data_IF_993945832891
#
_entry.id   IF_993945832891
#
_cell.length_a   1.000
_cell.length_b   1.000
_cell.length_c   1.000
_cell.angle_alpha   90.00
_cell.angle_beta   90.00
_cell.angle_gamma   90.00
#
_symmetry.space_group_name_H-M   'P 1'
#
loop_
_entity.id
_entity.type
_entity.pdbx_description
1 polymer ?
#
# COMPACT_ATOMS: atom_id res chain seq x y z
N UNK A 1 -2.57 2.78 5.94
CA UNK A 1 -1.38 2.69 5.31
C UNK A 1 -1.91 1.48 4.46
N UNK A 2 -0.99 1.48 2.88
CA UNK A 2 -1.06 0.39 2.12
C UNK A 2 -0.38 -0.87 2.48
N UNK A 3 -1.14 -2.08 2.42
CA UNK A 3 -0.81 -3.43 2.76
C UNK A 3 -1.20 -4.07 1.62
N UNK A 4 -0.70 -5.53 1.18
CA UNK A 4 -0.82 -6.66 0.42
C UNK A 4 -1.93 -7.54 1.47
N UNK A 5 -2.81 -8.52 1.01
CA UNK A 5 -3.87 -9.13 2.04
C UNK A 5 -2.99 -10.65 1.63
N UNK A 6 -2.02 -10.71 2.56
CA UNK A 6 -1.74 -12.03 2.74
C UNK A 6 -1.34 -12.69 4.03
N UNK A 7 -2.14 -12.12 4.68
CA UNK A 7 -2.64 -12.65 6.27
C UNK A 7 -3.87 -13.49 6.56
N UNK A 8 -4.15 -13.97 7.48
CA UNK A 8 -5.29 -15.12 8.04
C UNK A 8 -6.29 -13.69 7.76
N UNK A 9 -7.55 -14.63 7.01
CA UNK A 9 -8.81 -13.95 6.42
C UNK A 9 -8.62 -13.38 5.10
N UNK A 10 -7.37 -13.52 4.46
CA UNK A 10 -7.49 -13.09 2.81
C UNK A 10 -7.39 -14.52 1.98
N UNK A 11 -7.81 -15.52 2.76
CA UNK A 11 -7.73 -17.32 2.43
C UNK A 11 -8.74 -16.76 1.26
N UNK A 12 -9.07 -17.78 0.10
CA UNK A 12 -10.41 -17.91 -0.83
C UNK A 12 -11.00 -16.68 -1.20
N UNK A 13 -9.94 -15.44 -1.28
CA UNK A 13 -10.56 -14.40 -2.09
C UNK A 13 -10.14 -14.47 -3.55
N UNK A 14 -10.84 -14.81 -4.73
CA UNK A 14 -10.38 -15.13 -6.14
C UNK A 14 -10.22 -13.67 -6.38
N UNK A 15 -10.84 -12.74 -5.91
CA UNK A 15 -11.01 -10.89 -6.56
C UNK A 15 -9.62 -10.48 -6.15
N UNK A 16 -8.61 -11.12 -5.27
CA UNK A 16 -7.22 -10.55 -5.03
C UNK A 16 -6.30 -11.31 -5.35
N UNK A 17 -7.06 -12.33 -6.86
CA UNK A 17 -5.88 -13.29 -6.75
C UNK A 17 -5.38 -12.24 -8.50
N UNK A 18 -3.80 -12.52 -8.77
CA UNK A 18 -2.91 -12.67 -8.06
C UNK A 18 -2.54 -11.73 -7.28
N UNK A 19 -2.13 -12.01 -5.88
CA UNK A 19 -1.81 -11.39 -4.90
C UNK A 19 -1.08 -9.69 -5.23
N UNK A 20 -0.32 -9.58 -5.48
CA UNK A 20 1.22 -8.80 -5.94
C UNK A 20 -0.13 -7.85 -6.89
N UNK A 21 -1.12 -8.00 -7.86
CA UNK A 21 -1.50 -6.95 -8.82
C UNK A 21 -3.00 -6.44 -8.06
N UNK A 22 -3.73 -7.44 -7.55
CA UNK A 22 -5.19 -7.32 -6.74
C UNK A 22 -5.23 -7.33 -5.45
N UNK A 23 -4.50 -7.51 -4.41
CA UNK A 23 -3.61 -8.15 -3.61
C UNK A 23 -3.85 -7.01 -2.72
N UNK A 24 -3.81 -5.56 -3.09
CA UNK A 24 -3.21 -4.77 -2.13
C UNK A 24 -4.85 -3.98 -2.07
N UNK A 25 -4.43 -2.92 -0.43
CA UNK A 25 -5.59 -2.23 0.37
C UNK A 25 -5.17 -1.53 0.90
N UNK A 26 -6.10 -0.31 1.76
CA UNK A 26 -5.56 0.69 2.68
C UNK A 26 -5.73 0.33 3.53
N UNK A 27 -5.16 0.02 4.37
CA UNK A 27 -5.45 -0.75 5.70
C UNK A 27 -6.48 -0.01 6.55
N UNK A 28 -6.49 1.20 6.49
CA UNK A 28 -7.62 2.19 7.50
C UNK A 28 -9.01 1.90 7.31
N UNK A 29 -9.47 2.10 5.71
CA UNK A 29 -10.72 1.88 5.12
C UNK A 29 -11.07 0.56 4.66
N UNK A 30 -10.12 -0.14 4.72
CA UNK A 30 -10.20 -1.43 3.83
C UNK A 30 -10.58 -1.53 2.56
N UNK A 31 -10.31 -0.29 1.93
CA UNK A 31 -10.56 0.12 0.83
C UNK A 31 -9.80 -0.84 -0.37
N UNK A 32 -9.59 -1.64 -1.55
CA UNK A 32 -9.29 -1.95 -2.38
C UNK A 32 -8.10 -0.91 -2.79
N UNK A 33 -6.89 -0.82 -3.16
CA UNK A 33 -6.30 -0.29 -4.30
C UNK A 33 -6.52 -1.01 -5.20
N UNK A 34 -6.61 -0.09 -6.53
CA UNK A 34 -6.42 -0.40 -7.54
C UNK A 34 -5.39 -1.05 -8.65
N UNK A 35 -5.83 -1.96 -9.27
CA UNK A 35 -4.62 -3.06 -9.60
C UNK A 35 -3.20 -2.30 -10.06
N UNK A 36 -2.36 -2.68 -9.81
CA UNK A 36 -0.61 -2.51 -9.20
C UNK A 36 -0.18 -2.08 -11.15
N UNK A 37 -0.71 -3.11 -11.84
CA UNK A 37 -0.51 -2.99 -13.36
C UNK A 37 -1.01 -1.99 -14.47
N UNK A 38 -1.81 -1.06 -13.77
CA UNK A 38 -2.92 -0.42 -14.28
C UNK A 38 -2.97 1.14 -14.01
N UNK A 39 -2.81 2.21 -14.61
CA UNK A 39 -3.86 3.57 -14.30
C UNK A 39 -4.36 3.30 -13.59
N UNK A 40 -5.12 3.52 -12.28
CA UNK A 40 -6.11 3.65 -11.52
C UNK A 40 -7.24 5.08 -12.19
N UNK A 41 -8.33 4.24 -12.31
CA UNK A 41 -9.17 5.11 -12.66
C UNK A 41 -9.29 6.45 -11.81
N UNK A 42 -9.23 7.58 -12.57
CA UNK A 42 -9.27 8.42 -12.45
C UNK A 42 -7.91 9.62 -12.39
N UNK A 43 -6.73 8.70 -12.41
CA UNK A 43 -5.20 9.18 -12.48
C UNK A 43 -4.71 9.41 -13.73
N UNK A 44 -4.06 10.24 -14.29
CA UNK A 44 -2.96 10.54 -15.36
C UNK A 44 -1.84 9.51 -15.57
N UNK A 45 -1.49 8.69 -14.59
CA UNK A 45 -0.19 7.81 -14.30
C UNK A 45 -0.70 7.15 -13.52
N UNK A 46 0.21 5.54 -13.38
CA UNK A 46 0.54 4.47 -12.95
C UNK A 46 1.60 4.71 -11.66
N UNK A 47 0.86 5.14 -10.25
CA UNK A 47 1.64 5.26 -9.51
C UNK A 47 2.89 4.84 -8.99
N UNK A 48 2.83 2.81 -8.91
CA UNK A 48 4.00 1.90 -8.91
C UNK A 48 4.75 2.47 -9.59
N UNK A 49 6.06 2.05 -9.68
CA UNK A 49 7.39 2.27 -10.18
C UNK A 49 7.02 1.36 -11.14
N UNK A 50 7.79 2.18 -12.16
CA UNK A 50 8.26 0.83 -13.49
C UNK A 50 9.49 0.16 -13.38
N UNK A 51 10.32 0.66 -12.34
CA UNK A 51 11.45 -0.28 -11.68
C UNK A 51 11.51 -0.89 -10.02
N UNK A 52 12.81 -1.22 -9.76
CA UNK A 52 12.78 -1.42 -7.95
C UNK A 52 14.31 -2.05 -8.43
N UNK A 53 14.46 -2.59 -7.33
CA UNK A 53 16.12 -3.28 -7.04
C UNK A 53 15.88 -4.56 -8.05
N UNK A 54 14.44 -4.86 -8.59
CA UNK A 54 15.20 -6.25 -9.44
C UNK A 54 15.12 -5.41 -10.79
N UNK A 55 14.76 -4.56 -11.10
CA UNK A 55 14.67 -3.47 -12.04
C UNK A 55 13.51 -3.80 -13.11
N UNK A 56 12.86 -4.69 -12.38
CA UNK A 56 11.41 -4.89 -12.68
C UNK A 56 10.57 -4.16 -12.06
N UNK A 57 8.99 -3.91 -12.66
CA UNK A 57 8.19 -2.91 -12.29
C UNK A 57 7.28 -3.30 -10.95
N UNK A 58 7.02 -2.39 -10.07
CA UNK A 58 6.91 -2.60 -8.36
C UNK A 58 5.07 -3.48 -8.70
N UNK A 59 4.49 -3.75 -7.86
CA UNK A 59 5.13 -4.69 -6.68
C UNK A 59 6.23 -5.61 -6.72
N UNK A 60 7.15 -5.86 -6.30
CA UNK A 60 8.32 -6.59 -6.93
C UNK A 60 8.91 -7.75 -6.02
N UNK A 61 8.51 -7.86 -4.71
CA UNK A 61 8.98 -8.04 -3.59
C UNK A 61 9.89 -9.30 -4.08
N UNK A 62 11.24 -7.84 -4.27
CA UNK A 62 12.56 -7.90 -4.33
C UNK A 62 13.22 -8.87 -3.05
N UNK A 63 13.26 -8.05 -1.32
CA UNK A 63 13.61 -8.15 -0.37
C UNK A 63 13.31 -9.66 -0.18
N UNK A 64 12.31 -10.69 -0.32
CA UNK A 64 12.24 -11.88 -0.54
C UNK A 64 12.92 -12.94 -1.03
N UNK A 65 13.72 -12.79 -2.21
CA UNK A 65 14.63 -13.75 -3.09
C UNK A 65 16.18 -13.15 -2.20
N UNK A 66 16.55 -11.99 -1.71
CA UNK A 66 17.42 -11.76 -0.76
C UNK A 66 17.37 -12.74 0.65
N UNK A 67 16.15 -12.67 1.65
CA UNK A 67 16.44 -12.93 2.82
C UNK A 67 14.76 -13.55 3.44
N UNK A 68 13.94 -14.01 2.00
CA UNK A 68 12.84 -14.34 2.49
C UNK A 68 11.67 -13.69 2.93
N UNK A 69 11.95 -12.31 3.07
CA UNK A 69 10.75 -11.31 4.20
C UNK A 69 10.37 -10.49 3.50
N UNK A 70 9.09 -10.95 2.95
CA UNK A 70 7.97 -10.01 2.14
C UNK A 70 8.22 -8.59 2.02
N UNK A 71 7.69 -8.58 1.11
CA UNK A 71 7.42 -6.63 1.02
C UNK A 71 6.00 -6.45 0.86
N UNK A 72 5.86 -6.84 2.50
CA UNK A 72 4.14 -6.63 2.69
C UNK A 72 3.12 -5.27 2.41
N UNK A 73 4.48 -4.15 2.57
CA UNK A 73 3.91 -2.94 3.35
C UNK A 73 4.08 -1.74 1.58
N UNK A 74 3.36 -0.81 1.42
CA UNK A 74 3.31 0.34 0.74
C UNK A 74 3.99 1.45 1.37
N UNK A 75 5.39 1.29 0.06
CA UNK A 75 6.07 3.03 0.64
C UNK A 75 6.17 4.22 -0.40
N UNK A 76 6.45 5.06 -0.38
CA UNK A 76 6.28 6.18 -1.43
C UNK A 76 7.56 6.44 -1.39
N UNK A 77 8.50 5.98 -2.62
CA UNK A 77 9.96 6.30 -2.42
C UNK A 77 10.24 7.66 -3.24
N UNK A 78 11.82 8.22 -2.96
CA UNK A 78 11.89 9.50 -3.74
C UNK A 78 13.30 9.17 -4.84
N UNK A 79 13.03 9.02 -5.74
CA UNK A 79 13.93 9.14 -6.65
C UNK A 79 15.25 7.97 -6.18
N UNK A 80 14.90 6.89 -5.52
CA UNK A 80 15.86 5.32 -5.09
C UNK A 80 16.46 4.85 -6.17
N UNK A 81 15.52 4.88 -7.03
CA UNK A 81 16.04 4.19 -7.98
C UNK A 81 15.84 4.81 -9.64
N UNK A 82 16.09 6.19 -9.30
CA UNK A 82 16.00 6.90 -10.77
C UNK A 82 14.62 6.79 -11.57
N UNK A 83 13.82 6.80 -10.52
CA UNK A 83 12.58 6.60 -10.54
C UNK A 83 11.41 7.77 -10.76
N UNK A 84 11.64 9.26 -9.87
CA UNK A 84 11.13 9.87 -9.66
C UNK A 84 10.33 9.87 -7.88
N UNK A 85 9.71 10.11 -7.72
CA UNK A 85 8.54 9.96 -6.78
C UNK A 85 7.48 8.71 -7.08
N UNK A 86 7.71 7.69 -6.29
CA UNK A 86 6.84 6.30 -6.74
C UNK A 86 6.63 5.74 -5.87
N UNK A 87 5.42 4.65 -6.12
CA UNK A 87 4.60 3.86 -4.87
C UNK A 87 5.80 2.39 -5.20
N UNK A 88 6.59 1.96 -4.15
CA UNK A 88 6.94 0.35 -4.12
C UNK A 88 7.03 -0.50 -2.67
N UNK A 89 6.40 -1.52 -3.02
CA UNK A 89 6.93 -2.93 -1.72
C UNK A 89 8.05 -2.59 -1.34
N UNK A 90 7.63 -2.34 0.18
CA UNK A 90 8.79 -2.76 1.27
C UNK A 90 8.50 -4.05 2.00
N UNK A 91 9.68 -4.09 3.26
CA UNK A 91 8.64 -4.74 4.06
C UNK A 91 8.69 -3.75 4.94
N UNK A 92 7.95 -4.50 6.01
CA UNK A 92 6.94 -3.77 7.11
C UNK A 92 7.72 -3.73 8.34
N UNK A 93 9.36 -3.83 8.08
CA UNK A 93 9.80 -4.05 9.66
C UNK A 93 10.55 -2.31 9.50
N UNK A 94 11.02 -2.01 7.97
CA UNK A 94 11.39 -0.54 7.62
C UNK A 94 10.91 0.51 8.50
N UNK A 95 12.07 1.03 9.38
CA UNK A 95 11.61 2.66 10.16
C UNK A 95 11.15 3.60 9.16
N UNK A 96 10.08 4.03 9.15
CA UNK A 96 10.14 4.92 7.38
C UNK A 96 9.14 6.38 8.05
N UNK A 97 9.67 7.68 7.85
CA UNK A 97 8.47 8.57 8.30
C UNK A 97 7.42 8.44 7.25
N UNK A 98 5.48 8.62 8.38
CA UNK A 98 4.48 8.33 7.70
C UNK A 98 3.95 9.64 7.33
N UNK A 99 2.68 9.22 6.20
CA UNK A 99 1.69 10.41 6.10
C UNK A 99 0.28 9.76 6.31
N UNK A 100 0.03 10.80 7.25
CA UNK A 100 -1.35 10.29 8.07
C UNK A 100 -2.18 11.46 6.63
N UNK A 101 -3.53 10.89 7.07
CA UNK A 101 -4.82 11.32 6.19
C UNK A 101 -5.67 11.00 7.62
N UNK A 102 -6.57 12.32 7.66
CA UNK A 102 -8.13 12.26 8.25
C UNK A 102 -9.00 11.06 7.80
N UNK A 103 -9.50 10.29 8.43
CA UNK A 103 -10.41 9.71 8.68
C UNK A 103 -12.08 9.84 9.27
N UNK A 104 -12.96 10.23 8.36
CA UNK A 104 -14.06 11.01 8.50
C UNK A 104 -15.10 9.90 9.37
N UNK A 105 -15.19 8.30 9.04
CA UNK A 105 -15.70 7.71 9.95
C UNK A 105 -14.62 7.86 11.49
N UNK A 106 -13.56 7.70 11.42
CA UNK A 106 -13.16 7.23 12.96
C UNK A 106 -13.17 8.83 13.63
N UNK A 107 -12.98 10.03 12.82
CA UNK A 107 -13.65 11.64 13.14
C UNK A 107 -14.74 11.60 13.60
N UNK A 108 -16.28 11.05 13.43
CA UNK A 108 -17.27 10.94 13.49
C UNK A 108 -17.41 10.45 15.02
N UNK A 109 -16.98 8.92 15.10
CA UNK A 109 -17.12 8.29 16.41
C UNK A 109 -16.06 8.63 17.19
N UNK A 110 -15.23 9.48 17.10
CA UNK A 110 -14.49 10.21 18.20
C UNK A 110 -15.31 11.19 18.73
N UNK A 111 -15.98 12.26 17.64
CA UNK A 111 -17.05 13.21 18.18
C UNK A 111 -17.73 12.65 18.70
N UNK A 112 -18.98 11.69 18.52
CA UNK A 112 -19.87 10.81 18.73
C UNK A 112 -19.71 10.69 20.10
N UNK A 113 -18.29 10.16 21.02
CA UNK A 113 -18.10 9.37 22.08
C UNK A 113 -17.57 10.40 23.08
N UNK A 114 -17.29 11.30 22.49
CA UNK A 114 -16.11 12.38 23.69
C UNK A 114 -17.30 14.17 23.74
N UNK A 115 -18.35 14.02 24.22
CA UNK A 115 -18.62 15.39 24.45
C UNK A 115 -17.90 16.22 24.29
N UNK A 116 -18.10 17.88 23.74
CA UNK A 116 -17.25 18.74 23.57
C UNK A 116 -16.14 18.58 23.52
N UNK A 117 -15.84 17.62 22.38
CA UNK A 117 -14.16 17.84 21.99
C UNK A 117 -14.11 18.21 20.90
N UNK A 118 -13.09 19.26 20.46
CA UNK A 118 -12.90 20.02 19.23
C UNK A 118 -11.70 19.31 18.46
N UNK A 119 -12.16 18.73 16.90
CA UNK A 119 -11.55 18.47 16.33
C UNK A 119 -10.81 19.60 15.06
#
# INVERSE_FOLDING_TARGET
>A
AGRICDFAGCENRPDLEPKNVYGWFWSATREKIQATNRIPQGWGYNPWSQTGHKKRPQPDNAEYDINQTKEQCLSVLNNVYNDGIAWHDVACYHEKPVICEDNDELLRYVAATNPGIRL
#
